data_IF_653402015090
#
_entry.id   IF_653402015090
#
_cell.length_a   1.000
_cell.length_b   1.000
_cell.length_c   1.000
_cell.angle_alpha   90.00
_cell.angle_beta   90.00
_cell.angle_gamma   90.00
#
_symmetry.space_group_name_H-M   'P 1'
#
loop_
_entity.id
_entity.type
_entity.pdbx_description
1 polymer ?
#
# COMPACT_ATOMS: atom_id res chain seq x y z
N UNK A 1 -29.62 -5.75 -2.18
CA UNK A 1 -28.42 -6.26 -2.68
C UNK A 1 -27.64 -5.24 -1.93
N UNK A 2 -26.83 -4.95 -0.62
CA UNK A 2 -25.88 -3.92 -0.53
C UNK A 2 -24.10 -4.72 -0.92
N UNK A 3 -23.51 -4.43 -1.33
CA UNK A 3 -22.47 -4.63 -1.62
C UNK A 3 -21.56 -4.12 -0.54
N UNK A 4 -21.36 -4.84 0.89
CA UNK A 4 -20.83 -4.30 1.22
C UNK A 4 -19.36 -4.91 1.04
N UNK A 5 -18.48 -4.38 0.20
CA UNK A 5 -17.20 -4.77 0.09
C UNK A 5 -16.14 -4.52 1.83
N UNK A 6 -16.09 -5.43 2.47
CA UNK A 6 -15.97 -5.24 3.62
C UNK A 6 -14.14 -4.81 4.03
N UNK A 7 -13.60 -4.23 4.48
CA UNK A 7 -12.22 -3.08 4.60
C UNK A 7 -11.14 -4.89 4.70
N UNK A 8 -11.54 -5.56 5.46
CA UNK A 8 -10.78 -6.91 5.51
C UNK A 8 -10.42 -7.79 4.35
N UNK A 9 -11.29 -7.60 3.41
CA UNK A 9 -11.05 -8.15 2.18
C UNK A 9 -10.48 -7.57 1.74
N UNK A 10 -10.55 -6.31 1.17
CA UNK A 10 -9.66 -5.12 0.74
C UNK A 10 -8.04 -5.10 1.08
N UNK A 11 -7.91 -5.50 2.59
CA UNK A 11 -6.62 -5.87 3.51
C UNK A 11 -6.03 -6.84 2.23
N UNK A 12 -6.66 -8.18 2.65
CA UNK A 12 -6.36 -9.18 2.14
C UNK A 12 -5.57 -9.25 0.50
N UNK A 13 -6.63 -8.92 -0.08
CA UNK A 13 -6.70 -8.37 -1.92
C UNK A 13 -5.38 -7.35 -1.86
N UNK A 14 -5.22 -6.48 -1.03
CA UNK A 14 -4.07 -5.41 -1.12
C UNK A 14 -2.94 -5.83 -0.92
N UNK A 15 -2.73 -7.08 0.25
CA UNK A 15 -1.73 -7.58 0.46
C UNK A 15 -0.90 -8.64 -0.74
N UNK A 16 -2.07 -9.24 -1.80
CA UNK A 16 -1.49 -10.00 -2.63
C UNK A 16 -0.59 -9.67 -3.75
N UNK A 17 -1.13 -7.84 -3.81
CA UNK A 17 -0.30 -7.12 -4.50
C UNK A 17 1.14 -6.69 -4.28
N UNK A 18 1.62 -7.05 -2.58
CA UNK A 18 2.40 -6.53 -1.78
C UNK A 18 4.16 -6.84 -2.75
N UNK A 19 4.54 -6.15 -2.70
CA UNK A 19 5.91 -5.63 -2.95
C UNK A 19 7.30 -5.36 -2.48
N UNK A 20 7.99 -6.08 -1.66
CA UNK A 20 8.70 -5.91 -0.65
C UNK A 20 9.61 -5.03 -1.38
N UNK A 21 10.48 -5.52 -2.52
CA UNK A 21 11.45 -4.59 -3.24
C UNK A 21 10.98 -3.46 -3.84
N UNK A 22 9.63 -2.85 -4.00
CA UNK A 22 8.93 -1.27 -4.22
C UNK A 22 9.35 -0.91 -3.27
N UNK A 23 8.70 -1.82 -2.09
CA UNK A 23 8.75 -0.87 -0.66
C UNK A 23 9.41 -0.06 0.19
N UNK A 24 10.76 -1.06 -0.87
CA UNK A 24 12.09 -0.17 -0.41
C UNK A 24 13.18 1.29 -0.74
N UNK A 25 12.40 1.13 -2.07
CA UNK A 25 12.58 1.91 -2.81
C UNK A 25 11.24 3.24 -2.91
N UNK A 26 10.48 2.99 -2.51
CA UNK A 26 9.04 3.76 -2.30
C UNK A 26 10.01 4.57 -0.68
N UNK A 27 9.63 3.40 0.49
CA UNK A 27 10.34 4.27 1.85
C UNK A 27 12.20 5.00 1.52
N UNK A 28 13.03 4.93 0.77
CA UNK A 28 14.19 5.96 0.62
C UNK A 28 13.83 6.68 0.07
N UNK A 29 12.64 6.73 -1.33
CA UNK A 29 12.92 7.66 -2.16
C UNK A 29 11.71 8.98 -1.08
N UNK A 30 10.84 8.62 -0.65
CA UNK A 30 10.02 9.29 0.57
C UNK A 30 10.70 9.77 1.94
N UNK A 31 11.95 9.05 2.05
CA UNK A 31 13.01 9.10 3.40
C UNK A 31 12.00 9.11 4.51
N UNK A 32 11.70 7.85 4.95
CA UNK A 32 11.24 7.49 5.95
C UNK A 32 11.81 7.21 7.01
N UNK A 33 12.97 7.98 7.05
CA UNK A 33 14.18 7.60 8.14
C UNK A 33 13.30 8.70 9.43
N UNK A 34 14.42 9.00 10.82
CA UNK A 34 13.77 9.31 11.31
C UNK A 34 14.18 10.73 11.45
N UNK A 35 13.09 11.89 11.43
CA UNK A 35 13.45 13.52 11.06
C UNK A 35 13.16 13.57 9.35
N UNK A 36 12.49 12.63 8.70
CA UNK A 36 12.37 13.21 7.74
C UNK A 36 10.79 12.87 7.63
N UNK A 37 10.36 13.71 6.12
CA UNK A 37 9.04 13.37 5.65
C UNK A 37 8.38 12.59 5.99
N UNK A 38 8.51 11.70 5.65
CA UNK A 38 7.69 10.14 5.68
C UNK A 38 8.28 9.48 7.38
N UNK A 39 8.84 9.72 8.01
CA UNK A 39 8.66 9.32 9.32
C UNK A 39 7.76 8.55 10.14
N UNK A 40 8.15 6.97 9.95
CA UNK A 40 7.26 6.07 10.58
C UNK A 40 6.36 5.43 9.25
N UNK A 41 6.13 5.95 7.92
CA UNK A 41 5.48 5.26 6.84
C UNK A 41 5.78 3.92 6.52
N UNK A 42 4.69 3.04 6.47
CA UNK A 42 5.22 1.86 6.12
C UNK A 42 4.66 1.65 4.23
N UNK A 43 5.24 1.60 3.33
CA UNK A 43 4.92 1.07 2.48
C UNK A 43 5.05 -0.08 1.86
N UNK A 44 3.77 -0.68 1.49
CA UNK A 44 3.22 -2.04 0.89
C UNK A 44 3.86 -2.22 -0.40
N UNK A 45 4.58 -1.43 -1.27
CA UNK A 45 5.33 -1.51 -2.21
C UNK A 45 4.18 -1.31 -3.74
N UNK A 46 3.08 -1.32 -3.64
CA UNK A 46 1.65 -1.36 -4.32
C UNK A 46 2.30 0.44 -4.97
N UNK A 47 1.41 0.41 -6.51
CA UNK A 47 1.15 1.73 -6.99
C UNK A 47 -0.36 2.02 -7.10
N UNK A 48 -0.53 2.85 -7.68
CA UNK A 48 -2.15 3.34 -7.74
C UNK A 48 -3.03 2.46 -8.53
N UNK A 49 -2.38 2.49 -9.58
CA UNK A 49 -2.78 1.45 -10.41
C UNK A 49 -3.70 0.32 -9.84
N UNK A 50 -2.83 -0.54 -9.24
CA UNK A 50 -3.23 -1.95 -8.46
C UNK A 50 -4.26 -1.59 -7.45
N UNK A 51 -4.16 -0.52 -6.67
CA UNK A 51 -5.43 -0.16 -5.98
C UNK A 51 -6.78 0.22 -6.19
N UNK A 52 -6.92 0.80 -7.55
CA UNK A 52 -7.89 1.34 -7.91
C UNK A 52 -8.37 -0.07 -8.51
N UNK A 53 -7.22 -1.29 -8.98
CA UNK A 53 -8.02 -2.54 -9.68
C UNK A 53 -8.98 -3.44 -8.44
N UNK A 54 -8.83 -3.10 -7.14
CA UNK A 54 -9.28 -3.74 -6.34
C UNK A 54 -10.58 -3.20 -5.83
N UNK A 55 -10.44 -1.66 -6.04
CA UNK A 55 -11.66 -1.04 -5.81
C UNK A 55 -12.97 -0.88 -6.54
N UNK A 56 -12.66 -1.55 -7.97
CA UNK A 56 -13.44 -0.96 -9.26
C UNK A 56 -14.16 -2.28 -9.79
#
# INVERSE_FOLDING_TARGET
MTCSVNAETIKKELKKYSNTEKANILQRFFKTGPGEYAEGDIFIGLKVPEIRSVVN
#
